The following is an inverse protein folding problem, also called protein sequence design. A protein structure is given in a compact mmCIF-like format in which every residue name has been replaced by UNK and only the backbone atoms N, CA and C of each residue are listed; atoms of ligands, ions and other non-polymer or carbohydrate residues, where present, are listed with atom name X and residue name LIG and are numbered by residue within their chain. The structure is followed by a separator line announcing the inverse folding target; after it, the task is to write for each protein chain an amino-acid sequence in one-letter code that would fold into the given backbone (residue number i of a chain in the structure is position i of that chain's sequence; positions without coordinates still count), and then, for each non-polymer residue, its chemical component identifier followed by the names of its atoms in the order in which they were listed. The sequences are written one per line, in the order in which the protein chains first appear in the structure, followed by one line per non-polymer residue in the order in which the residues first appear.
data_IF_517482439980
#
_entry.id   IF_517482439980
#
_cell.length_a   1.000
_cell.length_b   1.000
_cell.length_c   1.000
_cell.angle_alpha   90.00
_cell.angle_beta   90.00
_cell.angle_gamma   90.00
#
_symmetry.space_group_name_H-M   'P 1'
#
loop_
_entity.id
_entity.type
_entity.pdbx_description
1 polymer ?
#
# COMPACT_ATOMS: atom_id res chain seq x y z
N UNK A 1 3.19 -4.88 -19.38
CA UNK A 1 3.30 -5.75 -18.46
C UNK A 1 3.62 -4.81 -17.52
N UNK A 2 3.23 -4.58 -16.09
CA UNK A 2 3.15 -3.50 -15.31
C UNK A 2 4.36 -3.63 -14.56
N UNK A 3 5.28 -2.32 -15.09
CA UNK A 3 7.02 -2.61 -14.93
C UNK A 3 6.82 -1.96 -13.53
N UNK A 4 7.50 -2.77 -12.42
CA UNK A 4 7.57 -2.66 -10.99
C UNK A 4 8.28 -1.19 -10.86
N UNK A 5 7.66 -0.19 -10.69
CA UNK A 5 8.09 1.06 -10.26
C UNK A 5 8.47 1.31 -8.91
N UNK A 6 9.57 1.77 -8.30
CA UNK A 6 9.84 1.78 -6.96
C UNK A 6 9.80 3.10 -6.79
N UNK A 7 8.70 4.06 -6.48
CA UNK A 7 8.95 5.26 -5.43
C UNK A 7 9.10 5.50 -4.32
N UNK A 8 10.38 6.67 -4.50
CA UNK A 8 11.28 6.53 -3.50
C UNK A 8 10.42 8.42 -2.77
N UNK A 9 9.95 8.48 -1.75
CA UNK A 9 9.30 9.96 -1.18
C UNK A 9 9.58 10.06 0.23
N UNK A 10 10.36 10.98 0.87
CA UNK A 10 10.40 11.42 2.14
C UNK A 10 9.82 12.75 2.33
N UNK A 11 9.09 12.98 2.76
CA UNK A 11 7.83 13.07 3.50
C UNK A 11 7.33 13.65 5.09
N UNK A 12 6.49 14.47 5.40
CA UNK A 12 5.97 14.88 6.69
C UNK A 12 4.93 13.69 6.85
N UNK A 13 5.18 13.43 8.24
CA UNK A 13 3.98 12.32 8.27
C UNK A 13 3.24 12.23 10.09
N UNK A 14 2.09 11.67 10.47
CA UNK A 14 1.77 11.66 11.79
C UNK A 14 2.45 10.26 12.30
N UNK A 15 2.87 10.38 13.42
CA UNK A 15 3.35 9.33 14.63
C UNK A 15 2.69 8.09 14.54
N UNK A 16 1.52 7.55 14.05
CA UNK A 16 0.68 6.82 14.21
C UNK A 16 1.07 5.59 12.68
N UNK A 17 1.10 6.75 11.91
CA UNK A 17 1.66 5.66 10.14
C UNK A 17 3.47 5.55 10.45
N UNK A 18 3.88 5.57 11.65
CA UNK A 18 5.47 5.73 11.43
C UNK A 18 6.08 4.13 11.45
N UNK A 19 6.78 3.85 11.07
CA UNK A 19 7.53 2.30 11.49
C UNK A 19 6.47 1.40 10.85
N UNK A 20 5.52 1.11 10.16
CA UNK A 20 4.47 0.43 9.16
C UNK A 20 4.90 0.04 7.94
N UNK A 21 5.18 -1.65 7.88
CA UNK A 21 5.18 -1.93 6.57
C UNK A 21 3.91 -3.22 6.36
N UNK A 22 3.66 -3.16 5.07
CA UNK A 22 2.66 -4.37 4.63
C UNK A 22 2.60 -4.07 3.01
N UNK A 23 1.99 -5.13 2.94
CA UNK A 23 1.47 -5.47 1.18
C UNK A 23 -0.09 -5.50 0.69
N UNK A 24 -0.42 -5.16 -0.14
CA UNK A 24 -1.80 -4.96 -0.33
C UNK A 24 -1.89 -5.52 -1.94
N UNK A 25 -2.98 -6.72 -2.03
CA UNK A 25 -3.51 -7.10 -3.09
C UNK A 25 -4.43 -6.32 -3.86
N UNK A 26 -3.62 -5.76 -5.45
CA UNK A 26 -4.58 -4.87 -5.63
C UNK A 26 -5.38 -5.30 -7.67
N UNK A 27 -6.40 -4.86 -8.17
CA UNK A 27 -6.21 -5.36 -9.40
C UNK A 27 -5.24 -5.90 -10.56
N UNK A 28 -4.54 -6.97 -10.99
CA UNK A 28 -3.77 -6.67 -11.55
C UNK A 28 -1.97 -6.83 -11.19
N UNK A 29 -2.34 -6.51 -10.01
CA UNK A 29 -0.82 -6.52 -9.15
C UNK A 29 -0.78 -6.39 -7.50
N UNK A 30 0.05 -5.78 -7.32
CA UNK A 30 0.54 -6.03 -5.59
C UNK A 30 1.41 -4.74 -5.49
N UNK A 31 0.71 -3.80 -4.44
CA UNK A 31 1.81 -2.89 -3.58
C UNK A 31 2.48 -3.37 -2.48
N UNK A 32 3.66 -3.24 -1.89
CA UNK A 32 4.56 -3.28 -1.06
C UNK A 32 4.53 -1.82 -0.42
N UNK A 33 4.67 -1.61 0.73
CA UNK A 33 4.87 -0.50 1.35
C UNK A 33 5.71 -0.71 2.64
N UNK A 34 6.80 0.35 3.09
CA UNK A 34 7.11 0.73 4.27
C UNK A 34 7.51 1.78 4.41
N UNK A 35 7.97 2.39 5.46
CA UNK A 35 7.84 3.43 6.12
C UNK A 35 8.75 3.42 7.33
N UNK A 36 9.81 4.63 7.51
CA UNK A 36 10.65 4.54 8.47
C UNK A 36 10.73 6.12 9.06
N UNK A 37 10.36 6.75 10.36
CA UNK A 37 10.29 7.69 10.74
C UNK A 37 11.72 8.78 12.03
N UNK A 38 11.83 9.61 11.79
CA UNK A 38 12.33 10.22 12.64
C UNK A 38 11.84 11.37 13.64
N UNK A 39 12.11 11.71 14.36
CA UNK A 39 11.54 13.32 15.38
C UNK A 39 12.70 14.36 15.71
N UNK A 40 13.10 14.66 14.79
CA UNK A 40 13.93 16.03 15.38
C UNK A 40 13.99 16.72 13.92
N UNK A 41 14.31 18.52 14.17
CA UNK A 41 14.32 19.06 12.91
C UNK A 41 15.98 18.75 11.79
N UNK A 42 15.72 18.11 10.35
CA UNK A 42 16.45 17.69 9.48
C UNK A 42 17.03 16.34 9.60
N UNK A 43 16.17 15.92 10.75
CA UNK A 43 16.54 14.09 10.99
C UNK A 43 16.32 13.36 9.75
N UNK A 44 17.15 12.50 9.52
CA UNK A 44 17.28 11.99 8.22
C UNK A 44 16.74 10.35 8.69
N UNK A 45 15.61 9.82 8.42
CA UNK A 45 15.28 8.26 8.76
C UNK A 45 16.26 7.61 7.91
N UNK A 46 16.45 6.08 8.38
CA UNK A 46 16.78 5.43 7.54
C UNK A 46 15.86 4.93 6.28
N UNK A 47 16.43 4.03 4.96
CA UNK A 47 15.92 3.54 4.52
C UNK A 47 15.22 2.74 4.91
N UNK A 48 13.94 2.58 4.45
CA UNK A 48 12.87 1.62 4.85
C UNK A 48 13.37 0.13 3.72
N UNK A 49 13.19 -1.40 4.54
CA UNK A 49 13.09 -2.39 3.73
C UNK A 49 11.36 -2.52 3.47
N UNK A 50 11.41 -3.04 2.14
CA UNK A 50 9.91 -3.57 1.51
C UNK A 50 10.32 -4.98 2.29
N UNK A 51 8.47 -5.40 3.04
CA UNK A 51 8.11 -6.66 3.15
C UNK A 51 8.91 -7.77 2.07
N UNK A 52 8.84 -8.83 2.66
CA UNK A 52 8.73 -10.06 1.55
C UNK A 52 7.31 -10.01 1.19
N UNK A 53 7.32 -10.59 -0.11
CA UNK A 53 6.00 -11.54 -0.51
C UNK A 53 5.44 -12.73 0.04
N UNK A 54 4.44 -12.42 0.40
CA UNK A 54 3.37 -13.74 0.59
C UNK A 54 2.47 -13.56 -0.46
N UNK A 55 2.81 -14.58 -0.68
CA UNK A 55 1.77 -15.42 -1.82
C UNK A 55 0.46 -16.34 -1.50
N UNK A 56 0.64 -17.01 -0.40
CA UNK A 56 -0.35 -17.74 0.03
C UNK A 56 -1.69 -17.30 0.53
N UNK A 57 -2.76 -17.60 -0.35
CA UNK A 57 -4.10 -16.92 0.14
C UNK A 57 -4.95 -17.31 1.53
N UNK A 58 -5.37 -16.52 1.88
CA UNK A 58 -5.48 -16.34 3.38
C UNK A 58 -6.96 -16.71 3.67
N UNK A 59 -7.78 -17.32 2.29
CA UNK A 59 -9.81 -17.61 2.37
C UNK A 59 -10.37 -16.34 2.76
N UNK A 60 -9.42 -14.88 2.30
CA UNK A 60 -10.53 -13.93 2.42
C UNK A 60 -10.67 -13.15 1.21
N UNK A 61 -11.85 -12.93 0.84
CA UNK A 61 -12.12 -12.28 -0.82
C UNK A 61 -12.55 -10.55 -0.57
N UNK A 62 -11.83 -9.88 -0.83
CA UNK A 62 -12.50 -8.65 -1.27
C UNK A 62 -12.56 -8.31 -2.55
N UNK A 63 -13.28 -6.80 -3.07
CA UNK A 63 -13.63 -6.50 -4.17
C UNK A 63 -12.84 -5.58 -4.24
N UNK A 64 -12.13 -5.34 -5.56
CA UNK A 64 -11.09 -4.39 -6.20
C UNK A 64 -11.25 -3.83 -7.15
N UNK A 65 -10.74 -2.84 -7.31
CA UNK A 65 -11.21 -1.58 -8.10
C UNK A 65 -9.17 -0.54 -8.15
N UNK A 66 -9.20 0.02 -9.34
CA UNK A 66 -8.45 1.13 -9.82
C UNK A 66 -9.03 1.82 -10.61
N UNK A 67 -9.25 3.27 -10.28
CA UNK A 67 -9.31 4.53 -11.31
C UNK A 67 -8.82 5.84 -10.78
N UNK A 68 -8.35 6.29 -12.07
CA UNK A 68 -7.83 7.53 -11.89
C UNK A 68 -8.88 8.40 -12.38
N UNK A 69 -8.66 10.02 -11.52
CA UNK A 69 -9.73 11.26 -11.63
C UNK A 69 -11.01 11.19 -11.35
N UNK A 70 -11.66 9.92 -10.68
CA UNK A 70 -12.93 8.98 -10.19
C UNK A 70 -13.03 9.54 -8.77
N UNK A 71 -14.63 9.62 -8.41
CA UNK A 71 -15.00 9.61 -7.17
C UNK A 71 -15.11 8.43 -7.02
N UNK A 72 -15.27 7.60 -7.53
CA UNK A 72 -15.05 5.87 -6.60
C UNK A 72 -15.26 5.13 -8.30
N UNK A 73 -14.81 3.62 -7.40
CA UNK A 73 -15.05 2.91 -9.01
C UNK A 73 -15.94 2.36 -8.79
N UNK A 74 -17.00 2.09 -9.86
CA UNK A 74 -18.27 1.42 -10.13
C UNK A 74 -18.14 -0.04 -10.34
N UNK A 75 -17.34 -0.83 -10.48
CA UNK A 75 -17.16 -1.70 -11.11
C UNK A 75 -16.08 -3.02 -10.33
N UNK A 76 -15.92 -3.34 -9.74
CA UNK A 76 -15.08 -4.75 -8.87
C UNK A 76 -14.73 -5.38 -9.62
N UNK A 77 -13.04 -5.94 -9.22
CA UNK A 77 -13.01 -7.63 -9.57
C UNK A 77 -13.15 -8.39 -8.23
N UNK A 78 -13.19 -9.39 -8.01
CA UNK A 78 -12.86 -10.16 -7.04
C UNK A 78 -11.42 -10.40 -6.74
N UNK A 79 -10.84 -10.10 -5.42
CA UNK A 79 -9.34 -10.39 -5.34
C UNK A 79 -9.31 -11.10 -4.19
N UNK A 80 -8.46 -12.25 -4.16
CA UNK A 80 -7.86 -13.03 -2.93
C UNK A 80 -6.98 -12.44 -2.35
N UNK A 81 -7.15 -12.30 -1.24
CA UNK A 81 -6.03 -11.50 -0.08
C UNK A 81 -5.16 -12.87 0.31
N UNK A 82 -3.83 -12.20 0.51
CA UNK A 82 -3.03 -13.14 0.98
C UNK A 82 -2.44 -12.72 2.09
N UNK A 83 -1.57 -13.55 2.76
CA UNK A 83 -0.61 -13.53 3.75
C UNK A 83 -1.41 -13.14 5.08
N UNK A 84 -0.43 -11.93 5.43
CA UNK A 84 -1.29 -11.07 6.53
C UNK A 84 -2.28 -9.80 6.29
N UNK A 85 -2.79 -9.99 4.97
CA UNK A 85 -3.96 -9.23 4.63
C UNK A 85 -5.17 -9.39 4.65
N UNK A 86 -5.58 -9.43 5.71
CA UNK A 86 -6.84 -9.64 6.46
C UNK A 86 -7.95 -8.26 6.50
N UNK A 87 -7.97 -7.09 5.60
CA UNK A 87 -9.19 -6.80 5.89
C UNK A 87 -9.14 -6.13 4.59
N UNK A 88 -10.47 -5.57 4.06
CA UNK A 88 -11.29 -5.30 2.85
C UNK A 88 -10.63 -3.55 2.83
N UNK A 89 -10.15 -2.71 2.56
CA UNK A 89 -9.78 -1.55 2.42
C UNK A 89 -9.90 -0.44 1.23
N UNK A 90 -10.53 0.68 1.40
CA UNK A 90 -10.42 1.38 0.00
C UNK A 90 -9.46 2.76 0.35
N UNK A 91 -8.84 2.64 -0.01
CA UNK A 91 -7.90 4.10 -0.29
C UNK A 91 -7.87 5.06 -1.68
N UNK A 92 -8.18 6.23 -0.83
CA UNK A 92 -8.58 7.54 -1.99
C UNK A 92 -6.99 8.59 -1.44
N UNK A 93 -6.22 9.13 -2.48
CA UNK A 93 -5.35 10.13 -2.44
C UNK A 93 -5.73 11.16 -3.73
N UNK A 94 -5.24 12.14 -2.81
CA UNK A 94 -5.16 13.64 -4.07
C UNK A 94 -3.67 13.97 -3.48
N UNK A 95 -2.93 14.66 -4.93
CA UNK A 95 -2.21 15.36 -4.64
C UNK A 95 -2.23 16.70 -5.18
N UNK A 96 -2.11 17.97 -3.81
CA UNK A 96 -2.60 18.85 -4.28
C UNK A 96 -1.28 19.77 -4.04
#
# INVERSE_FOLDING_TARGET
GMEVSKLFIRQCESKEKCDKAGTMSIPNGKVKMSNVCCKSDNCNPGIPKLPLEKTLKNGIMCEGCIDTNKKSCQSGQPLECVGDETRCITYVTSMS
#
